data_IF_473658216702
#
_entry.id   IF_473658216702
#
_cell.length_a   1.000
_cell.length_b   1.000
_cell.length_c   1.000
_cell.angle_alpha   90.00
_cell.angle_beta   90.00
_cell.angle_gamma   90.00
#
_symmetry.space_group_name_H-M   'P 1'
#
loop_
_entity.id
_entity.type
_entity.pdbx_description
1 polymer ?
#
# COMPACT_ATOMS: atom_id res chain seq x y z
N UNK A 1 7.25 3.34 5.30
CA UNK A 1 6.51 3.78 6.52
C UNK A 1 5.53 2.88 5.75
N UNK A 2 5.65 2.88 4.54
CA UNK A 2 3.91 1.95 3.86
C UNK A 2 4.02 0.54 3.84
N UNK A 3 5.48 0.51 4.42
CA UNK A 3 5.28 -1.42 4.50
C UNK A 3 4.90 -1.45 5.72
N UNK A 4 5.59 -0.79 6.25
CA UNK A 4 5.53 -0.49 7.80
C UNK A 4 3.92 -0.82 8.63
N UNK A 5 3.51 -0.11 8.19
CA UNK A 5 2.12 0.31 8.14
C UNK A 5 1.27 -0.64 7.54
N UNK A 6 1.58 -1.20 6.26
CA UNK A 6 0.34 -2.54 6.12
C UNK A 6 0.67 -3.69 6.85
N UNK A 7 2.35 -3.81 7.41
CA UNK A 7 2.57 -4.71 8.54
C UNK A 7 1.66 -5.32 9.90
N UNK A 8 1.13 -3.77 10.12
CA UNK A 8 0.31 -3.91 11.04
C UNK A 8 -0.81 -4.46 11.17
N UNK A 9 -1.90 -4.64 10.25
CA UNK A 9 -2.23 -5.23 10.01
C UNK A 9 -2.61 -6.88 9.95
N UNK A 10 -3.81 -7.38 10.21
CA UNK A 10 -3.62 -8.90 9.97
C UNK A 10 -4.51 -9.66 8.25
N UNK A 11 -5.02 -8.43 7.86
CA UNK A 11 -5.56 -8.41 6.68
C UNK A 11 -4.22 -8.64 5.45
N UNK A 12 -4.79 -9.66 4.66
CA UNK A 12 -4.00 -9.93 2.91
C UNK A 12 -4.44 -8.36 2.44
N UNK A 13 -2.73 -7.76 2.23
CA UNK A 13 -2.90 -6.10 1.20
C UNK A 13 -1.87 -6.74 0.38
N UNK A 14 -2.76 -5.89 -0.81
CA UNK A 14 -1.83 -6.16 -1.99
C UNK A 14 -1.61 -4.93 -2.89
N UNK A 15 -0.87 -4.34 -3.41
CA UNK A 15 -0.55 -3.47 -4.19
C UNK A 15 -0.08 -3.49 -5.69
N UNK A 16 -0.54 -2.66 -6.70
CA UNK A 16 -0.54 -2.63 -8.47
C UNK A 16 -0.40 -1.17 -8.37
N UNK A 17 0.11 -1.54 -9.79
CA UNK A 17 -0.03 0.29 -10.70
C UNK A 17 -1.35 0.27 -11.09
N UNK A 18 -1.83 1.31 -11.25
CA UNK A 18 -2.70 1.73 -11.78
C UNK A 18 -2.86 1.48 -13.39
N UNK A 19 -3.84 0.72 -13.97
CA UNK A 19 -3.83 0.18 -15.49
C UNK A 19 -2.47 -1.03 -15.47
N UNK A 20 -2.01 -1.76 -14.48
CA UNK A 20 -1.35 -2.89 -14.54
C UNK A 20 -1.68 -3.95 -14.37
N UNK A 21 -1.11 -4.71 -14.63
CA UNK A 21 -1.66 -6.41 -13.84
C UNK A 21 -0.64 -7.22 -13.13
N UNK A 22 0.65 -6.43 -12.68
CA UNK A 22 1.37 -6.87 -11.31
C UNK A 22 0.97 -6.57 -10.39
N UNK A 23 0.38 -7.50 -9.95
CA UNK A 23 -0.18 -7.28 -8.15
C UNK A 23 1.55 -7.81 -7.03
N UNK A 24 1.90 -6.98 -6.26
CA UNK A 24 2.43 -7.30 -5.41
C UNK A 24 1.70 -7.25 -3.43
N UNK A 25 2.27 -8.41 -2.61
CA UNK A 25 1.79 -8.11 -1.22
C UNK A 25 2.75 -6.47 -0.52
N UNK A 26 2.01 -5.68 -0.07
CA UNK A 26 2.32 -4.58 0.31
C UNK A 26 3.41 -4.56 1.77
N UNK A 27 3.05 -5.86 2.15
CA UNK A 27 4.16 -6.15 3.33
C UNK A 27 5.45 -6.78 3.17
N UNK A 28 5.22 -6.66 2.02
CA UNK A 28 6.76 -7.04 1.35
C UNK A 28 7.84 -5.98 0.78
N UNK A 29 8.92 -5.53 1.65
CA UNK A 29 10.17 -4.48 0.99
C UNK A 29 10.20 -4.40 -0.22
N UNK A 30 10.31 -5.84 -0.36
CA UNK A 30 11.64 -6.00 -2.13
C UNK A 30 10.28 -6.37 -2.60
N UNK A 31 9.17 -6.84 -2.50
CA UNK A 31 8.11 -6.76 -3.61
C UNK A 31 7.35 -5.13 -3.83
N UNK A 32 7.53 -4.67 -2.55
CA UNK A 32 6.94 -2.90 -3.13
C UNK A 32 8.17 -2.08 -4.31
N UNK A 33 9.35 -2.21 -3.83
CA UNK A 33 10.50 -1.89 -4.52
C UNK A 33 10.31 -2.38 -6.02
N UNK A 34 10.15 -3.22 -5.95
CA UNK A 34 10.30 -4.07 -7.41
C UNK A 34 9.10 -3.53 -7.96
N UNK A 35 7.87 -3.36 -7.51
CA UNK A 35 6.85 -2.76 -8.45
C UNK A 35 7.48 -0.98 -9.08
N UNK A 36 8.48 -0.82 -8.58
CA UNK A 36 8.87 0.08 -9.47
C UNK A 36 7.86 1.60 -9.90
N UNK A 37 6.91 1.98 -8.71
CA UNK A 37 6.49 3.23 -8.54
C UNK A 37 7.10 4.38 -8.37
N UNK A 38 7.06 5.44 -9.12
CA UNK A 38 7.17 6.60 -9.67
C UNK A 38 6.15 7.63 -8.72
N UNK A 39 7.43 8.87 -8.33
CA UNK A 39 5.80 10.25 -8.21
C UNK A 39 5.23 10.32 -9.76
N UNK A 40 3.62 10.82 -9.41
CA UNK A 40 2.92 10.99 -10.32
C UNK A 40 2.53 9.96 -10.59
N UNK A 41 2.92 8.86 -10.25
CA UNK A 41 2.18 7.38 -10.96
C UNK A 41 0.87 7.14 -10.11
N UNK A 42 -0.03 6.68 -10.09
CA UNK A 42 -1.33 5.79 -9.48
C UNK A 42 -1.05 4.41 -9.22
N UNK A 43 -1.45 4.23 -7.82
CA UNK A 43 -2.20 2.45 -7.39
C UNK A 43 -3.35 2.18 -7.20
N UNK A 44 -2.83 1.23 -7.19
CA UNK A 44 -4.28 0.66 -6.41
C UNK A 44 -3.95 -0.01 -5.87
N UNK A 45 -4.60 -0.68 -4.12
CA UNK A 45 -4.70 -1.03 -3.00
C UNK A 45 -5.67 -1.86 -2.91
N UNK A 46 -5.58 -2.81 -2.99
CA UNK A 46 -6.53 -4.02 -2.32
C UNK A 46 -6.27 -4.90 -1.24
N UNK A 47 -7.11 -5.08 0.09
CA UNK A 47 -7.17 -5.32 1.27
C UNK A 47 -8.44 -6.68 1.65
N UNK A 48 -8.52 -7.75 1.85
CA UNK A 48 -9.59 -8.41 2.04
C UNK A 48 -8.81 -9.31 2.86
N UNK A 49 -10.30 -8.81 4.21
CA UNK A 49 -9.91 -9.46 5.53
C UNK A 49 -10.63 -8.36 6.60
N UNK A 50 -10.62 -8.95 8.13
CA UNK A 50 -11.59 -8.51 8.96
C UNK A 50 -11.32 -6.72 9.05
N UNK A 51 -10.13 -6.16 8.99
CA UNK A 51 -9.21 -5.03 9.09
C UNK A 51 -9.22 -4.36 7.04
N UNK A 52 -9.78 -5.14 6.59
CA UNK A 52 -9.27 -4.44 5.37
C UNK A 52 -9.83 -3.27 4.74
N UNK A 53 -10.90 -2.58 5.53
CA UNK A 53 -11.41 -1.72 5.49
C UNK A 53 -9.93 -0.44 5.68
N UNK A 54 -10.02 -0.43 6.88
CA UNK A 54 -9.22 0.51 8.28
C UNK A 54 -7.32 0.21 7.46
N UNK A 55 -7.25 -0.95 6.87
CA UNK A 55 -6.05 -0.96 6.20
C UNK A 55 -5.39 -0.27 4.74
N UNK A 56 -6.73 0.50 4.11
CA UNK A 56 -6.92 0.79 2.72
C UNK A 56 -6.95 1.75 2.88
N UNK A 57 -7.92 2.27 3.95
CA UNK A 57 -7.88 4.31 4.42
C UNK A 57 -6.50 4.58 4.91
N UNK A 58 -5.96 3.68 5.83
CA UNK A 58 -4.84 4.20 6.36
C UNK A 58 -3.42 4.33 5.40
N UNK A 59 -3.52 3.59 4.95
CA UNK A 59 -2.69 3.58 3.42
C UNK A 59 -2.87 4.74 1.96
N UNK A 60 -4.30 4.74 2.11
CA UNK A 60 -4.37 5.86 1.19
C UNK A 60 -4.12 7.10 1.60
N UNK A 61 -4.35 7.43 3.16
CA UNK A 61 -4.04 9.08 3.80
C UNK A 61 -2.40 8.58 3.81
N UNK A 62 -2.09 7.56 3.93
CA UNK A 62 -0.55 7.46 3.94
C UNK A 62 0.35 8.23 3.20
N UNK A 63 0.00 7.85 1.47
CA UNK A 63 0.69 8.07 0.62
C UNK A 63 -0.24 9.31 -0.11
N UNK A 64 -1.24 9.99 0.12
CA UNK A 64 -1.62 11.53 0.12
C UNK A 64 -1.10 12.17 0.91
N UNK A 65 -0.40 12.03 2.04
CA UNK A 65 0.37 12.64 2.87
C UNK A 65 1.98 12.82 2.69
N UNK A 66 2.70 12.35 1.45
CA UNK A 66 3.79 12.08 1.36
C UNK A 66 4.68 11.58 2.28
N UNK A 67 4.09 10.22 2.65
CA UNK A 67 4.63 9.38 3.72
C UNK A 67 5.04 10.00 4.68
N UNK A 68 4.38 11.40 5.53
CA UNK A 68 4.42 12.22 6.54
C UNK A 68 3.04 11.94 7.32
N UNK A 69 3.33 11.49 8.51
CA UNK A 69 2.25 10.83 9.63
C UNK A 69 3.17 11.23 10.81
N UNK A 70 3.81 12.66 11.30
CA UNK A 70 3.53 13.63 12.56
C UNK A 70 3.03 14.49 12.49
N UNK A 71 1.60 14.47 12.56
CA UNK A 71 1.06 15.44 12.81
C UNK A 71 0.02 15.09 13.64
#
# INVERSE_FOLDING_TARGET
>A
MFVQTASKFETDISVRKAGGETEVDAKSSIAVLSLGVGPDEEIVITADGNDGEQAVERLVELVRNDFDLDT
#
